data_IF_205848874163
#
_entry.id   IF_205848874163
#
_cell.length_a   1.000
_cell.length_b   1.000
_cell.length_c   1.000
_cell.angle_alpha   90.00
_cell.angle_beta   90.00
_cell.angle_gamma   90.00
#
_symmetry.space_group_name_H-M   'P 1'
#
loop_
_entity.id
_entity.type
_entity.pdbx_description
1 polymer ?
#
# COMPACT_ATOMS: atom_id res chain seq x y z
N UNK A 1 -2.12 14.86 -4.97
CA UNK A 1 -1.45 14.93 -3.51
C UNK A 1 -0.68 13.72 -2.93
N UNK A 2 0.34 14.15 -2.48
CA UNK A 2 1.40 13.00 -1.77
C UNK A 2 1.89 13.39 -0.25
N UNK A 3 2.08 12.50 0.44
CA UNK A 3 2.27 12.36 1.77
C UNK A 3 3.64 11.78 2.03
N UNK A 4 4.81 12.13 2.97
CA UNK A 4 5.24 11.71 3.42
C UNK A 4 5.34 11.16 5.06
N UNK A 5 6.48 10.35 4.66
CA UNK A 5 6.64 9.34 6.35
C UNK A 5 7.00 10.77 6.73
N UNK A 6 6.76 10.25 8.58
CA UNK A 6 7.43 11.58 9.58
C UNK A 6 9.09 11.09 9.74
N UNK A 7 9.40 12.46 9.41
CA UNK A 7 10.78 12.58 9.45
C UNK A 7 11.74 13.01 10.37
N UNK A 8 11.28 12.57 11.66
CA UNK A 8 11.39 12.46 12.81
C UNK A 8 12.51 11.94 13.22
N UNK A 9 12.81 10.79 12.56
CA UNK A 9 13.38 9.61 12.35
C UNK A 9 14.52 9.18 11.13
N UNK A 10 15.39 10.25 10.86
CA UNK A 10 16.23 10.06 9.46
C UNK A 10 17.19 9.29 9.65
N UNK A 11 16.93 7.98 8.87
CA UNK A 11 18.24 7.58 8.93
C UNK A 11 19.41 8.16 7.70
N UNK A 12 20.65 7.05 7.83
CA UNK A 12 21.74 7.33 7.38
C UNK A 12 20.85 6.52 5.56
N UNK A 13 20.97 7.95 4.48
CA UNK A 13 20.92 7.55 3.24
C UNK A 13 22.01 6.04 3.02
N UNK A 14 21.07 4.82 2.05
CA UNK A 14 22.55 4.24 1.82
C UNK A 14 22.93 4.47 0.43
N UNK A 15 24.43 4.24 0.17
CA UNK A 15 25.06 4.20 -1.52
C UNK A 15 24.54 3.10 -2.11
N UNK A 16 23.53 2.10 -1.95
CA UNK A 16 23.17 1.50 -3.26
C UNK A 16 21.71 1.94 -4.03
N UNK A 17 21.59 2.12 -5.24
CA UNK A 17 20.96 2.53 -5.94
C UNK A 17 19.15 1.72 -5.41
N UNK A 18 18.41 2.95 -5.73
CA UNK A 18 17.16 3.04 -4.69
C UNK A 18 16.09 2.24 -5.40
N UNK A 19 15.56 0.95 -4.85
CA UNK A 19 14.48 0.30 -5.47
C UNK A 19 12.94 0.56 -5.38
N UNK A 20 11.91 1.42 -5.89
CA UNK A 20 10.87 1.39 -5.63
C UNK A 20 9.84 0.36 -6.10
N UNK A 21 9.23 0.37 -4.78
CA UNK A 21 8.34 -0.49 -4.60
C UNK A 21 6.92 0.16 -4.90
N UNK A 22 6.17 -0.65 -5.34
CA UNK A 22 4.44 0.07 -4.66
C UNK A 22 3.86 -0.96 -4.41
N UNK A 23 2.61 -0.48 -3.52
CA UNK A 23 1.64 -1.29 -2.89
C UNK A 23 0.77 -0.51 -2.62
N UNK A 24 -0.83 -0.90 -3.28
CA UNK A 24 -1.93 -0.02 -3.04
C UNK A 24 -3.36 -1.19 -2.15
N UNK A 25 -4.38 -0.50 -1.63
CA UNK A 25 -5.05 -0.76 -0.64
C UNK A 25 -6.11 -0.23 -0.24
N UNK A 26 -6.79 -0.46 0.50
CA UNK A 26 -8.31 0.61 1.19
C UNK A 26 -7.53 0.84 2.77
N UNK A 27 -6.86 -0.02 2.91
CA UNK A 27 -6.11 0.27 4.15
C UNK A 27 -7.00 0.83 6.02
N UNK A 28 -8.21 0.20 5.68
CA UNK A 28 -9.17 1.05 6.61
C UNK A 28 -8.78 0.61 7.67
N UNK A 29 -8.92 -0.22 8.48
CA UNK A 29 -8.88 -1.14 9.77
C UNK A 29 -7.39 -1.85 9.48
N UNK A 30 -6.17 -1.46 10.51
CA UNK A 30 -4.75 -1.72 9.61
C UNK A 30 -4.47 -2.96 10.95
N UNK A 31 -4.02 -3.93 10.67
CA UNK A 31 -3.73 -4.86 11.80
C UNK A 31 -2.35 -5.55 11.13
N UNK A 32 -1.86 -6.57 11.79
CA UNK A 32 -0.27 -7.21 12.06
C UNK A 32 0.00 -8.17 10.53
N UNK A 33 -1.03 -8.32 9.63
CA UNK A 33 -1.33 -8.69 8.12
C UNK A 33 -0.59 -7.58 6.87
N UNK A 34 -1.09 -6.35 7.35
CA UNK A 34 -0.93 -5.35 6.50
C UNK A 34 0.62 -4.43 7.45
N UNK A 35 1.09 -4.65 8.33
CA UNK A 35 2.71 -4.72 8.83
C UNK A 35 3.49 -5.81 7.89
N UNK A 36 2.93 -6.86 8.10
CA UNK A 36 3.70 -7.82 7.42
C UNK A 36 4.29 -7.50 5.75
N UNK A 37 2.88 -7.04 5.36
CA UNK A 37 3.09 -6.71 3.83
C UNK A 37 4.31 -5.77 3.49
N UNK A 38 3.93 -4.68 4.50
CA UNK A 38 4.58 -3.60 4.44
C UNK A 38 6.42 -3.77 4.56
N UNK A 39 6.71 -4.72 5.71
CA UNK A 39 7.47 -4.92 6.20
C UNK A 39 8.32 -5.66 5.09
N UNK A 40 7.79 -7.01 4.09
CA UNK A 40 8.32 -7.34 3.16
C UNK A 40 8.66 -6.30 1.80
N UNK A 41 7.03 -5.29 1.79
CA UNK A 41 8.15 -4.51 0.69
C UNK A 41 9.50 -3.71 0.93
N UNK A 42 9.37 -3.21 2.10
CA UNK A 42 10.72 -2.65 2.31
C UNK A 42 12.18 -3.61 2.32
N UNK A 43 11.81 -4.45 2.39
CA UNK A 43 13.18 -5.73 2.93
C UNK A 43 13.49 -6.30 1.73
N UNK A 44 12.63 -6.15 0.58
CA UNK A 44 12.46 -7.06 -0.67
C UNK A 44 13.51 -6.58 -1.43
N UNK A 45 14.84 -5.51 -1.38
CA UNK A 45 15.73 -5.07 -1.81
C UNK A 45 16.72 -4.00 -0.79
N UNK A 46 17.81 -4.21 -0.93
CA UNK A 46 18.90 -3.57 -0.14
C UNK A 46 18.51 -2.60 0.23
N UNK A 47 18.01 -1.40 -0.76
CA UNK A 47 17.61 -0.06 -0.42
C UNK A 47 16.04 0.23 -1.13
N UNK A 48 15.29 0.70 -0.46
CA UNK A 48 13.54 0.64 -0.56
C UNK A 48 13.17 1.93 -0.48
N UNK A 49 12.58 2.82 -1.52
CA UNK A 49 11.40 3.88 -1.51
C UNK A 49 10.01 2.90 -1.49
N UNK A 50 9.56 3.00 -0.25
CA UNK A 50 8.34 1.85 -0.62
C UNK A 50 7.10 3.16 -0.69
N UNK A 51 6.13 3.41 -1.90
CA UNK A 51 5.03 3.97 -1.54
C UNK A 51 3.55 3.62 -1.69
N UNK A 52 2.54 3.76 -0.98
CA UNK A 52 1.39 2.82 -1.04
C UNK A 52 0.70 4.01 -1.71
N UNK A 53 -0.43 3.46 -3.01
CA UNK A 53 -1.25 4.03 -3.29
C UNK A 53 -2.42 3.66 -2.22
N UNK A 54 -3.58 4.32 -1.86
CA UNK A 54 -4.69 4.46 -1.13
C UNK A 54 -5.55 4.87 -1.28
N UNK A 55 -7.04 4.15 -1.76
CA UNK A 55 -8.05 4.62 -1.86
C UNK A 55 -8.98 5.14 -1.22
N UNK A 56 -9.72 6.11 -2.22
CA UNK A 56 -10.30 7.43 -1.73
C UNK A 56 -11.81 6.93 -0.18
N UNK A 57 -12.22 7.57 0.24
CA UNK A 57 -13.26 7.39 0.64
C UNK A 57 -14.38 7.38 -0.26
N UNK A 58 -14.68 7.75 -1.50
CA UNK A 58 -16.12 7.87 -2.52
C UNK A 58 -15.76 6.10 -2.52
N UNK A 59 -14.20 5.68 -3.68
CA UNK A 59 -13.80 4.42 -3.96
C UNK A 59 -14.16 3.24 -2.95
N UNK A 60 -14.03 3.51 -1.66
CA UNK A 60 -13.68 2.56 -0.76
C UNK A 60 -15.26 2.55 0.01
N UNK A 61 -16.56 3.29 -0.33
CA UNK A 61 -18.11 2.96 -0.25
C UNK A 61 -18.71 2.27 -1.96
N UNK A 62 -17.92 2.65 -2.86
CA UNK A 62 -18.17 1.82 -4.05
C UNK A 62 -17.55 0.49 -4.13
N UNK A 63 -16.60 -0.01 -3.71
CA UNK A 63 -15.90 -1.03 -3.46
C UNK A 63 -16.57 -1.94 -2.82
N UNK A 64 -16.82 -1.45 -1.52
CA UNK A 64 -16.90 -2.13 0.02
C UNK A 64 -18.52 -2.06 0.45
N UNK A 65 -19.86 -0.85 -0.16
CA UNK A 65 -20.68 -0.37 0.40
C UNK A 65 -20.49 0.83 1.28
N UNK A 66 -21.78 1.26 1.54
CA UNK A 66 -21.83 2.85 2.02
C UNK A 66 -21.51 3.16 3.77
N UNK A 67 -21.53 1.34 4.57
CA UNK A 67 -21.11 1.50 5.88
C UNK A 67 -19.05 1.60 5.93
N UNK A 68 -18.35 1.47 4.76
CA UNK A 68 -16.79 1.84 4.36
C UNK A 68 -16.82 2.77 4.25
N UNK A 69 -15.70 3.51 3.66
CA UNK A 69 -14.58 3.19 5.24
C UNK A 69 -15.03 3.49 6.60
N UNK A 70 -14.39 2.30 7.63
CA UNK A 70 -14.78 2.61 9.22
C UNK A 70 -13.80 4.38 9.32
N UNK A 71 -12.97 4.66 8.75
CA UNK A 71 -11.69 5.53 8.93
C UNK A 71 -11.82 6.45 7.99
N UNK A 72 -11.89 7.75 8.09
CA UNK A 72 -11.25 8.84 6.88
C UNK A 72 -10.33 8.08 6.30
N UNK A 73 -10.09 8.89 4.66
CA UNK A 73 -9.04 9.14 4.12
C UNK A 73 -7.59 9.94 5.48
N UNK A 74 -7.88 10.73 5.43
CA UNK A 74 -6.91 11.64 6.65
C UNK A 74 -7.02 10.75 7.82
N UNK A 75 -7.71 10.05 8.14
CA UNK A 75 -6.95 9.67 9.24
C UNK A 75 -6.36 8.21 9.31
N UNK A 76 -6.82 7.62 7.63
CA UNK A 76 -6.03 6.33 7.46
C UNK A 76 -4.83 6.84 7.22
N UNK A 77 -4.46 7.91 5.62
CA UNK A 77 -3.15 8.37 5.84
C UNK A 77 -2.42 8.75 7.50
N UNK A 78 -2.87 9.12 7.97
CA UNK A 78 -2.09 9.53 9.37
C UNK A 78 -1.57 8.10 9.74
N UNK A 79 -2.10 7.34 10.25
CA UNK A 79 -1.89 5.93 10.45
C UNK A 79 -0.61 5.02 9.80
N UNK A 80 -1.00 5.58 8.32
CA UNK A 80 0.08 4.85 7.45
C UNK A 80 1.27 5.94 7.35
N UNK A 81 1.42 7.29 7.60
CA UNK A 81 2.63 8.20 8.04
C UNK A 81 3.23 7.72 8.89
N UNK A 82 3.22 7.05 10.12
CA UNK A 82 3.40 6.31 11.45
C UNK A 82 4.43 5.47 10.86
N UNK A 83 4.14 4.57 10.05
CA UNK A 83 4.57 3.14 10.13
C UNK A 83 6.14 3.08 9.05
N UNK A 84 7.00 2.88 9.61
CA UNK A 84 8.45 2.92 9.57
C UNK A 84 8.48 2.27 8.35
N UNK A 85 8.10 1.73 7.52
CA UNK A 85 8.40 0.60 6.36
C UNK A 85 8.21 1.85 5.21
N UNK A 86 6.77 2.77 5.89
CA UNK A 86 6.16 3.43 4.86
C UNK A 86 7.29 4.64 4.65
N UNK A 87 7.36 4.81 3.01
CA UNK A 87 8.25 6.51 2.39
C UNK A 87 7.05 7.48 2.07
N UNK A 88 6.05 6.95 1.00
CA UNK A 88 5.34 8.11 0.94
C UNK A 88 3.22 7.08 0.41
N UNK A 89 2.87 8.52 0.60
CA UNK A 89 1.50 7.76 0.53
C UNK A 89 0.82 8.78 -0.22
N UNK A 90 0.25 7.97 -1.16
CA UNK A 90 -0.70 9.06 -2.74
C UNK A 90 -2.52 8.44 -2.60
N UNK A 91 -3.12 9.07 -2.57
CA UNK A 91 -4.62 8.82 -2.91
C UNK A 91 -4.90 8.76 -4.21
N UNK A 92 -6.13 7.77 -4.32
CA UNK A 92 -6.68 7.65 -5.76
C UNK A 92 -8.34 7.53 -5.76
N UNK A 93 -8.95 7.96 -6.58
CA UNK A 93 -10.50 7.52 -6.34
C UNK A 93 -10.76 6.94 -7.70
N UNK A 94 -10.30 6.38 -8.62
CA UNK A 94 -10.54 5.64 -9.83
C UNK A 94 -9.34 4.99 -10.25
N UNK A 95 -9.94 3.84 -10.88
CA UNK A 95 -8.44 3.29 -12.21
C UNK A 95 -7.80 3.83 -12.51
N UNK A 96 -8.43 4.86 -13.19
CA UNK A 96 -7.51 6.06 -14.05
C UNK A 96 -6.63 6.15 -13.64
N UNK A 97 -6.82 7.32 -12.43
CA UNK A 97 -6.30 7.71 -10.81
C UNK A 97 -4.99 6.70 -10.50
N UNK A 98 -5.49 5.60 -9.98
CA UNK A 98 -4.51 4.69 -9.97
C UNK A 98 -3.29 4.14 -10.72
N UNK A 99 -4.06 3.88 -12.21
CA UNK A 99 -2.69 3.66 -12.97
C UNK A 99 -1.95 5.26 -13.45
N UNK A 100 -2.48 6.55 -13.13
CA UNK A 100 -1.63 7.40 -12.99
C UNK A 100 -0.76 7.82 -12.51
N UNK A 101 -1.11 7.24 -10.88
CA UNK A 101 -0.11 7.34 -10.11
C UNK A 101 0.80 6.73 -10.02
N UNK A 102 0.59 5.31 -10.45
CA UNK A 102 2.13 4.10 -10.80
C UNK A 102 2.88 4.40 -11.96
N UNK A 103 2.33 4.54 -13.05
CA UNK A 103 3.25 5.21 -14.01
C UNK A 103 3.94 6.45 -14.02
N UNK A 104 3.45 7.54 -13.13
CA UNK A 104 3.82 8.79 -11.96
C UNK A 104 5.53 7.92 -11.33
N UNK A 105 5.01 6.83 -10.65
CA UNK A 105 6.15 6.98 -9.70
C UNK A 105 7.13 6.11 -10.40
N UNK A 106 6.49 4.98 -11.63
CA UNK A 106 7.48 4.13 -11.77
C UNK A 106 7.89 3.07 -11.36
N UNK A 107 7.07 2.42 -10.71
CA UNK A 107 7.88 1.14 -9.33
C UNK A 107 8.74 0.29 -10.20
N UNK A 108 9.98 -0.39 -9.93
CA UNK A 108 10.36 -1.48 -10.19
C UNK A 108 9.60 -2.73 -9.71
N UNK A 109 9.24 -2.85 -8.96
CA UNK A 109 8.44 -3.83 -8.08
C UNK A 109 7.02 -3.28 -7.55
N UNK A 110 6.21 -4.27 -7.61
CA UNK A 110 4.69 -4.07 -6.90
C UNK A 110 4.51 -4.95 -6.26
N UNK A 111 4.36 -5.18 -4.91
CA UNK A 111 4.13 -5.80 -3.51
C UNK A 111 2.79 -6.20 -3.42
N UNK A 112 1.91 -7.59 -3.47
CA UNK A 112 0.49 -7.59 -2.95
C UNK A 112 0.31 -9.25 -2.54
N UNK A 113 -0.82 -9.40 -1.42
CA UNK A 113 -0.97 -10.18 -1.05
C UNK A 113 -0.99 -11.43 -2.21
N UNK A 114 -0.37 -12.70 -1.76
CA UNK A 114 -1.13 -14.13 -2.47
C UNK A 114 -1.61 -14.34 -3.04
N UNK A 115 -3.09 -13.67 -2.40
CA UNK A 115 -4.50 -14.28 -2.76
C UNK A 115 -4.92 -13.37 -3.99
N UNK A 116 -4.16 -12.17 -4.38
CA UNK A 116 -4.78 -12.43 -6.03
C UNK A 116 -3.98 -12.68 -7.03
N UNK A 117 -3.03 -13.95 -6.91
CA UNK A 117 -2.63 -14.71 -7.72
C UNK A 117 -3.39 -15.31 -8.83
N UNK A 118 -3.41 -15.25 -10.34
CA UNK A 118 -3.86 -15.14 -11.18
C UNK A 118 -5.39 -14.85 -11.58
N UNK A 119 -5.37 -13.43 -10.26
CA UNK A 119 -6.28 -12.52 -10.82
C UNK A 119 -5.31 -10.91 -11.72
N UNK A 120 -6.36 -10.34 -12.60
CA UNK A 120 -5.56 -8.80 -13.29
C UNK A 120 -5.74 -8.08 -12.45
N UNK A 121 -3.97 -7.40 -12.12
CA UNK A 121 -4.21 -6.10 -11.23
C UNK A 121 -4.43 -5.16 -12.14
N UNK A 122 -4.75 -4.30 -11.60
CA UNK A 122 -4.41 -2.42 -11.94
C UNK A 122 -3.13 -2.00 -12.12
N UNK A 123 -2.56 -1.89 -13.56
CA UNK A 123 -1.11 -1.29 -13.51
C UNK A 123 -0.51 -2.01 -13.41
N UNK A 124 -0.69 -3.24 -13.07
CA UNK A 124 0.74 -4.52 -13.64
C UNK A 124 1.65 -4.45 -14.67
N UNK A 125 0.56 -3.70 -15.62
CA UNK A 125 1.38 -3.87 -17.19
C UNK A 125 2.48 -2.55 -17.00
N UNK A 126 2.60 -1.78 -16.25
CA UNK A 126 3.83 -0.80 -16.32
C UNK A 126 4.61 -1.19 -15.12
N UNK A 127 4.75 -2.47 -14.68
CA UNK A 127 5.89 -2.62 -13.23
C UNK A 127 6.10 -3.71 -13.77
N UNK A 128 8.02 -4.15 -13.70
CA UNK A 128 8.62 -5.23 -14.53
C UNK A 128 8.27 -6.52 -13.73
N UNK A 129 7.98 -5.87 -12.62
CA UNK A 129 8.16 -7.18 -11.47
C UNK A 129 6.99 -7.30 -10.09
N UNK A 130 5.88 -8.35 -10.10
CA UNK A 130 4.74 -8.54 -8.96
C UNK A 130 5.04 -9.41 -8.32
N UNK A 131 5.37 -8.83 -7.33
CA UNK A 131 5.93 -10.06 -5.85
C UNK A 131 4.68 -10.16 -5.12
N UNK A 132 4.50 -11.66 -4.74
CA UNK A 132 3.22 -11.63 -4.40
C UNK A 132 3.81 -12.52 -2.88
N UNK A 133 3.11 -11.72 -1.84
CA UNK A 133 3.56 -12.19 -0.26
C UNK A 133 2.22 -12.71 0.19
N UNK A 134 2.90 -14.18 1.02
CA UNK A 134 1.76 -14.67 1.82
C UNK A 134 0.88 -14.03 3.18
N UNK A 135 -0.31 -14.69 3.27
CA UNK A 135 -0.44 -14.27 4.67
C UNK A 135 0.06 -14.16 6.05
N UNK A 136 -0.07 -13.06 6.70
CA UNK A 136 0.56 -13.33 8.25
C UNK A 136 -0.85 -13.78 8.87
N UNK A 137 -0.66 -15.00 9.38
CA UNK A 137 -1.92 -15.60 10.21
C UNK A 137 -3.28 -15.40 9.83
N UNK A 138 -3.47 -15.35 8.13
CA UNK A 138 -5.10 -15.23 7.61
C UNK A 138 -5.86 -13.98 8.34
N UNK A 139 -5.18 -13.01 8.42
CA UNK A 139 -5.88 -11.74 9.19
C UNK A 139 -6.23 -11.09 8.02
N UNK A 140 -7.33 -10.35 8.16
CA UNK A 140 -8.35 -9.49 7.33
C UNK A 140 -8.74 -8.25 7.70
N UNK A 141 -8.90 -7.19 7.46
CA UNK A 141 -9.73 -5.94 8.24
C UNK A 141 -11.03 -6.61 8.08
N UNK A 142 -12.04 -7.36 7.30
CA UNK A 142 -13.19 -7.40 7.19
C UNK A 142 -13.21 -9.03 7.99
N UNK A 143 -12.71 -9.42 8.12
CA UNK A 143 -12.29 -10.66 9.81
C UNK A 143 -12.44 -9.47 10.67
N UNK A 144 -11.46 -8.72 10.77
CA UNK A 144 -11.45 -8.32 12.27
C UNK A 144 -12.81 -7.20 12.52
N UNK A 145 -13.34 -6.85 11.50
CA UNK A 145 -14.67 -5.88 11.55
C UNK A 145 -15.67 -6.71 12.25
N UNK A 146 -15.75 -7.87 11.41
CA UNK A 146 -16.86 -8.67 11.53
C UNK A 146 -16.88 -9.52 12.83
N UNK A 147 -15.75 -9.32 13.20
CA UNK A 147 -15.98 -10.32 14.77
C UNK A 147 -15.51 -11.63 14.72
N UNK A 148 -14.85 -12.28 13.54
CA UNK A 148 -14.23 -13.50 12.85
C UNK A 148 -13.00 -13.75 12.85
#
# INVERSE_FOLDING_TARGET
MRFRRDMSRNGIVGTEPTTRVWLNGTFDVLHAGHIHLFQQARNIAPNTHVCVGIDDDYRVAQLKGNNRPVNSLFNRIKVLQSIVYIDEIVPFGSDDELRAQIRAYNPHIMVIGADYRGRTIIGEEYIPRVEYVERYDGLSSTKIINGG
#
